data_IF_776197541168
#
_entry.id   IF_776197541168
#
_cell.length_a   1.000
_cell.length_b   1.000
_cell.length_c   1.000
_cell.angle_alpha   90.00
_cell.angle_beta   90.00
_cell.angle_gamma   90.00
#
_symmetry.space_group_name_H-M   'P 1'
#
loop_
_entity.id
_entity.type
_entity.pdbx_description
1 polymer ?
#
# COMPACT_ATOMS: atom_id res chain seq x y z
N UNK A 1 -54.49 -44.98 4.66
CA UNK A 1 -53.27 -45.23 4.13
C UNK A 1 -52.76 -43.46 4.18
N UNK A 2 -52.11 -42.82 4.69
CA UNK A 2 -51.62 -41.93 5.32
C UNK A 2 -50.12 -41.29 4.09
N UNK A 3 -50.74 -40.36 3.14
CA UNK A 3 -50.17 -39.95 2.05
C UNK A 3 -48.38 -38.81 2.85
N UNK A 4 -47.62 -39.10 2.92
CA UNK A 4 -46.70 -38.55 3.27
C UNK A 4 -46.02 -37.23 2.63
N UNK A 5 -46.19 -35.64 2.70
CA UNK A 5 -45.12 -35.17 1.86
C UNK A 5 -43.88 -34.92 3.08
N UNK A 6 -43.32 -35.17 2.25
CA UNK A 6 -41.35 -33.86 2.53
C UNK A 6 -41.09 -33.87 3.60
N UNK A 7 -39.44 -33.77 4.34
CA UNK A 7 -39.30 -32.82 3.38
C UNK A 7 -37.50 -32.68 2.89
N UNK A 8 -37.16 -32.20 2.20
CA UNK A 8 -35.71 -32.09 1.54
C UNK A 8 -35.04 -31.33 2.34
N UNK A 9 -33.88 -31.81 2.48
CA UNK A 9 -32.60 -31.56 3.46
C UNK A 9 -31.95 -30.31 2.64
N UNK A 10 -32.71 -29.17 2.95
CA UNK A 10 -31.75 -27.74 2.81
C UNK A 10 -30.19 -28.34 3.43
N UNK A 11 -29.39 -28.43 2.15
CA UNK A 11 -27.21 -28.39 2.75
C UNK A 11 -27.54 -26.71 3.47
N UNK A 12 -26.78 -26.86 4.58
CA UNK A 12 -26.95 -25.77 5.20
C UNK A 12 -25.24 -25.62 4.40
N UNK A 13 -25.66 -24.60 3.79
CA UNK A 13 -24.49 -23.25 3.30
C UNK A 13 -23.88 -23.04 4.63
N UNK A 14 -22.58 -23.48 4.87
CA UNK A 14 -21.72 -23.02 6.22
C UNK A 14 -20.85 -21.57 5.74
N UNK A 15 -22.06 -20.43 5.67
CA UNK A 15 -21.95 -19.49 6.01
C UNK A 15 -20.28 -18.94 6.97
N UNK A 16 -18.98 -18.96 5.74
CA UNK A 16 -17.58 -18.61 6.58
C UNK A 16 -18.14 -16.84 6.80
N UNK A 17 -18.16 -16.90 7.80
CA UNK A 17 -18.99 -14.90 7.92
C UNK A 17 -17.15 -14.36 7.84
N UNK A 18 -17.61 -13.54 6.79
CA UNK A 18 -16.35 -12.44 6.77
C UNK A 18 -15.76 -11.91 8.36
N UNK A 19 -14.09 -12.25 8.55
CA UNK A 19 -14.26 -11.52 9.79
C UNK A 19 -14.73 -9.98 9.77
N UNK A 20 -14.72 -9.23 10.61
CA UNK A 20 -15.19 -8.27 10.99
C UNK A 20 -13.78 -6.95 11.46
N UNK A 21 -13.89 -6.30 11.02
CA UNK A 21 -12.99 -4.74 11.68
C UNK A 21 -12.88 -4.92 13.10
N UNK A 22 -12.77 -5.06 13.90
CA UNK A 22 -12.89 -4.79 15.47
C UNK A 22 -12.80 -3.35 16.20
N UNK A 23 -12.37 -2.04 14.81
CA UNK A 23 -12.24 -1.41 15.77
C UNK A 23 -13.44 0.12 14.85
N UNK A 24 -13.97 -0.48 13.62
CA UNK A 24 -14.65 0.32 13.58
C UNK A 24 -16.38 -0.89 12.79
N UNK A 25 -16.36 -1.72 13.47
CA UNK A 25 -17.59 -2.40 12.90
C UNK A 25 -17.56 -2.98 11.39
N UNK A 26 -17.10 -2.39 10.44
CA UNK A 26 -16.85 -2.79 8.99
C UNK A 26 -16.47 -4.28 8.59
N UNK A 27 -17.01 -5.23 7.80
CA UNK A 27 -16.98 -6.46 7.23
C UNK A 27 -15.77 -5.87 6.98
N UNK A 28 -14.14 -7.10 7.07
CA UNK A 28 -13.49 -7.33 6.74
C UNK A 28 -13.46 -8.31 5.14
N UNK A 29 -13.62 -6.88 3.93
CA UNK A 29 -13.37 -7.96 2.82
C UNK A 29 -12.13 -8.07 3.02
N UNK A 30 -11.51 -9.42 2.81
CA UNK A 30 -11.01 -10.19 1.94
C UNK A 30 -10.53 -9.56 0.93
N UNK A 31 -9.61 -9.46 0.56
CA UNK A 31 -9.28 -8.54 -1.10
C UNK A 31 -10.15 -8.93 -2.02
N UNK A 32 -11.11 -8.26 -1.75
CA UNK A 32 -12.39 -8.58 -3.00
C UNK A 32 -12.11 -6.79 -3.77
N UNK A 33 -11.36 -6.60 -4.40
CA UNK A 33 -11.32 -6.13 -5.86
C UNK A 33 -11.29 -4.36 -5.80
N UNK A 34 -10.50 -4.26 -4.52
CA UNK A 34 -10.35 -2.58 -4.81
C UNK A 34 -9.11 -2.81 -5.96
N UNK A 35 -8.62 -2.54 -6.62
CA UNK A 35 -7.89 -1.97 -7.38
C UNK A 35 -6.82 -1.34 -6.61
N UNK A 36 -6.01 -1.88 -6.03
CA UNK A 36 -5.05 -1.32 -5.33
C UNK A 36 -3.45 0.14 -6.24
N UNK A 37 -3.61 -0.46 -7.17
CA UNK A 37 -3.29 0.69 -8.38
C UNK A 37 -4.00 2.03 -8.32
N UNK A 38 -5.00 2.32 -7.95
CA UNK A 38 -5.49 3.47 -7.96
C UNK A 38 -5.74 4.18 -6.55
N UNK A 39 -4.90 3.06 -5.85
CA UNK A 39 -4.93 4.22 -4.03
C UNK A 39 -3.87 5.56 -4.04
N UNK A 40 -4.51 6.03 -3.16
CA UNK A 40 -3.34 7.69 -3.21
C UNK A 40 -1.93 6.69 -2.20
N UNK A 41 -0.94 7.01 -2.71
CA UNK A 41 0.40 6.63 -1.91
C UNK A 41 0.06 7.05 -0.31
N UNK A 42 -0.29 7.79 -0.24
CA UNK A 42 -0.46 8.19 1.28
C UNK A 42 -1.66 6.51 2.37
N UNK A 43 -2.46 5.91 1.58
CA UNK A 43 -2.97 4.51 2.21
C UNK A 43 -2.18 3.30 2.34
N UNK A 44 -1.12 3.47 1.33
CA UNK A 44 0.67 2.38 1.94
C UNK A 44 0.21 2.38 3.70
N UNK A 45 0.70 1.37 4.29
CA UNK A 45 0.66 1.59 5.56
C UNK A 45 2.06 1.61 5.64
N UNK A 46 1.94 2.26 6.67
CA UNK A 46 3.23 3.43 7.41
C UNK A 46 4.74 2.33 7.21
N UNK A 47 4.64 1.03 8.17
CA UNK A 47 6.17 0.34 8.18
C UNK A 47 5.81 -0.29 6.98
N UNK A 48 5.00 -0.49 5.83
CA UNK A 48 5.74 -0.66 4.22
C UNK A 48 6.23 0.68 3.64
N UNK A 49 5.72 1.70 3.86
CA UNK A 49 5.71 2.49 3.03
C UNK A 49 7.14 3.39 3.93
N UNK A 50 7.64 3.25 4.93
CA UNK A 50 8.95 3.41 5.81
C UNK A 50 9.94 2.58 5.10
N UNK A 51 9.50 0.96 5.00
CA UNK A 51 10.74 0.41 4.21
C UNK A 51 11.11 0.50 2.84
N UNK A 52 9.82 0.51 1.94
CA UNK A 52 9.47 1.39 0.35
C UNK A 52 10.52 3.07 0.54
N UNK A 53 10.81 3.74 1.38
CA UNK A 53 11.58 4.57 1.28
C UNK A 53 13.00 4.58 1.58
N UNK A 54 13.44 3.66 2.69
CA UNK A 54 14.38 2.81 3.04
C UNK A 54 15.18 2.51 1.56
N UNK A 55 14.53 1.30 1.42
CA UNK A 55 14.87 0.73 -0.02
C UNK A 55 15.22 1.59 -1.44
N UNK A 56 14.38 2.31 -1.53
CA UNK A 56 15.15 3.73 -2.51
C UNK A 56 16.17 4.90 -1.72
N UNK A 57 16.14 4.73 -0.64
CA UNK A 57 16.89 5.76 -0.13
C UNK A 57 18.54 4.99 -0.07
N UNK A 58 18.50 3.69 0.12
CA UNK A 58 19.64 3.07 0.34
C UNK A 58 20.43 2.79 -1.12
N UNK A 59 20.10 2.71 -2.40
CA UNK A 59 20.73 2.21 -3.79
C UNK A 59 21.27 3.60 -4.12
N UNK A 60 20.93 4.56 -3.84
CA UNK A 60 21.77 5.51 -4.62
C UNK A 60 21.71 7.13 -3.63
N UNK A 61 22.57 7.28 -3.34
CA UNK A 61 22.62 8.64 -2.02
C UNK A 61 22.40 9.26 -2.81
N UNK A 62 22.84 10.26 -4.47
CA UNK A 62 22.40 11.03 -4.96
C UNK A 62 20.71 11.51 -4.51
N UNK A 63 20.24 10.39 -5.24
CA UNK A 63 18.75 10.51 -5.22
C UNK A 63 18.09 11.44 -6.75
N UNK A 64 18.63 12.42 -7.09
CA UNK A 64 18.17 12.31 -8.43
C UNK A 64 17.51 12.01 -9.50
N UNK A 65 17.59 10.54 -9.53
CA UNK A 65 17.11 9.20 -10.41
C UNK A 65 16.17 8.96 -9.73
N UNK A 66 15.57 9.28 -8.36
CA UNK A 66 13.90 8.87 -7.91
C UNK A 66 13.13 10.83 -8.60
N UNK A 67 13.87 11.75 -7.78
CA UNK A 67 12.95 12.76 -8.32
C UNK A 67 13.11 13.14 -9.83
N UNK A 68 14.01 13.17 -10.71
CA UNK A 68 13.98 12.76 -11.80
C UNK A 68 12.96 12.01 -12.86
N UNK A 69 12.75 10.63 -12.42
CA UNK A 69 11.89 10.09 -12.62
C UNK A 69 10.64 10.27 -12.67
N UNK A 70 10.54 10.87 -11.68
CA UNK A 70 8.90 11.15 -10.74
C UNK A 70 8.65 12.81 -11.94
N UNK A 71 9.30 13.03 -12.28
CA UNK A 71 9.13 14.20 -13.38
C UNK A 71 8.92 15.16 -13.03
N UNK A 72 8.33 15.97 -11.98
CA UNK A 72 7.65 17.06 -11.54
C UNK A 72 8.46 17.93 -10.31
N UNK A 73 9.77 17.52 -10.70
CA UNK A 73 10.67 18.75 -8.93
C UNK A 73 11.71 19.11 -10.00
N UNK A 74 11.45 20.35 -10.08
CA UNK A 74 12.55 21.26 -10.40
C UNK A 74 13.60 21.51 -9.63
N UNK A 75 15.14 22.19 -10.21
CA UNK A 75 16.06 21.79 -9.59
C UNK A 75 16.53 22.55 -7.98
N UNK A 76 15.45 23.70 -8.04
CA UNK A 76 15.30 24.53 -6.90
C UNK A 76 14.50 23.39 -5.63
N UNK A 77 13.64 23.18 -6.20
CA UNK A 77 13.10 21.90 -4.95
C UNK A 77 13.59 20.63 -5.08
N UNK A 78 14.49 20.02 -5.84
CA UNK A 78 15.41 18.75 -5.38
C UNK A 78 16.13 19.23 -4.28
N UNK A 79 16.82 20.48 -5.15
CA UNK A 79 18.47 21.00 -4.10
C UNK A 79 17.60 21.54 -2.44
N UNK A 80 16.15 21.73 -2.34
CA UNK A 80 15.81 21.81 -0.90
C UNK A 80 15.05 20.77 -0.15
N UNK A 81 15.15 19.78 -0.95
CA UNK A 81 14.95 18.48 -0.04
C UNK A 81 16.36 17.62 0.17
N UNK A 82 17.36 17.95 -0.75
CA UNK A 82 18.57 17.34 -0.84
C UNK A 82 19.38 17.89 0.81
N UNK A 83 18.89 19.75 1.18
CA UNK A 83 19.29 20.07 2.32
C UNK A 83 18.52 19.52 3.14
N UNK A 84 17.51 19.72 2.97
CA UNK A 84 16.82 19.03 4.53
C UNK A 84 17.26 18.14 4.58
N UNK A 85 17.42 17.01 4.10
CA UNK A 85 17.62 15.72 4.25
C UNK A 85 19.74 15.51 4.37
N UNK A 86 20.18 16.26 4.45
CA UNK A 86 22.20 16.04 4.31
C UNK A 86 21.86 15.98 5.97
N UNK A 87 21.74 16.19 6.81
CA UNK A 87 21.50 15.96 8.24
C UNK A 87 21.42 14.54 8.74
N UNK A 88 20.87 13.51 8.03
CA UNK A 88 20.60 12.35 7.75
C UNK A 88 21.23 11.47 7.24
N UNK A 89 22.35 11.98 6.49
CA UNK A 89 23.47 11.15 5.10
C UNK A 89 22.46 10.68 4.09
N UNK A 90 21.33 11.65 4.05
CA UNK A 90 20.02 12.01 2.87
C UNK A 90 19.38 11.02 2.81
N UNK A 91 19.09 10.03 3.83
CA UNK A 91 17.93 9.19 4.53
C UNK A 91 16.61 9.99 4.99
N UNK A 92 15.36 9.62 4.48
CA UNK A 92 14.60 10.37 4.61
C UNK A 92 13.81 11.24 2.88
N UNK A 93 14.80 11.24 1.99
CA UNK A 93 14.40 11.96 0.71
C UNK A 93 13.32 11.36 0.26
N UNK A 94 13.66 9.95 -0.07
CA UNK A 94 12.14 9.19 -0.63
C UNK A 94 10.75 9.43 -0.32
N UNK A 95 11.04 9.44 1.33
CA UNK A 95 9.54 9.86 2.10
C UNK A 95 9.26 11.17 1.68
N UNK A 96 10.08 12.14 1.36
CA UNK A 96 9.46 13.67 1.16
C UNK A 96 8.97 13.61 -0.25
N UNK A 97 10.04 13.08 -1.04
CA UNK A 97 9.84 13.08 -2.54
C UNK A 97 8.48 12.20 -2.92
N UNK A 98 7.95 11.28 -2.57
CA UNK A 98 7.02 10.46 -2.54
C UNK A 98 5.81 11.12 -1.87
N UNK A 99 5.85 11.40 -0.93
CA UNK A 99 4.84 12.65 0.03
C UNK A 99 4.34 13.60 -1.12
N UNK A 100 5.18 14.32 -1.57
CA UNK A 100 4.95 14.95 -2.36
C UNK A 100 4.38 14.95 -3.77
N UNK A 101 5.37 13.91 -4.18
CA UNK A 101 4.84 13.58 -5.58
C UNK A 101 3.10 12.79 -5.67
N UNK A 102 3.16 11.99 -4.73
CA UNK A 102 1.60 11.45 -4.20
C UNK A 102 0.70 12.22 -3.59
N UNK A 103 1.26 13.52 -3.25
CA UNK A 103 -0.24 14.54 -2.72
C UNK A 103 -0.25 15.56 -4.15
N UNK A 104 0.47 15.42 -5.08
CA UNK A 104 0.09 16.78 -6.15
C UNK A 104 -0.63 16.42 -6.99
N UNK A 105 -0.99 15.25 -7.13
CA UNK A 105 -2.12 15.12 -8.16
C UNK A 105 -2.77 13.40 -8.07
N UNK A 106 -3.87 13.27 -8.06
CA UNK A 106 -4.75 12.00 -8.04
C UNK A 106 -3.98 10.79 -8.78
N UNK A 107 -3.60 11.42 -10.24
CA UNK A 107 -3.21 10.26 -10.82
C UNK A 107 -1.89 9.43 -10.39
N UNK A 108 -1.09 10.17 -9.24
CA UNK A 108 -0.04 9.71 -8.54
C UNK A 108 -0.34 8.71 -7.52
N UNK A 109 -0.58 7.47 -8.01
CA UNK A 109 -1.11 6.69 -7.29
C UNK A 109 -0.11 5.43 -6.83
N UNK A 110 -0.25 4.22 -6.30
CA UNK A 110 0.28 3.28 -6.28
C UNK A 110 1.09 2.56 -7.70
N UNK A 111 -0.31 2.57 -8.74
CA UNK A 111 0.33 2.13 -10.15
C UNK A 111 1.09 2.50 -10.53
N UNK A 112 0.62 4.07 -10.84
CA UNK A 112 1.73 4.81 -11.53
C UNK A 112 2.94 4.91 -10.90
N UNK A 113 3.61 4.86 -9.36
CA UNK A 113 4.50 4.50 -8.76
C UNK A 113 5.25 3.13 -9.36
N UNK A 114 4.81 2.10 -9.34
CA UNK A 114 5.19 0.91 -9.74
C UNK A 114 5.58 1.02 -10.92
N UNK A 115 4.45 1.36 -12.17
CA UNK A 115 5.07 1.47 -13.47
C UNK A 115 6.54 2.59 -13.69
N UNK A 116 6.75 3.54 -13.14
CA UNK A 116 7.83 4.36 -12.85
C UNK A 116 8.91 3.45 -12.14
N UNK A 117 8.96 3.01 -11.19
CA UNK A 117 9.59 2.26 -10.44
C UNK A 117 10.68 0.89 -11.54
N UNK A 118 9.06 0.02 -12.10
CA UNK A 118 9.72 -0.81 -13.33
C UNK A 118 10.36 -0.28 -14.41
N UNK A 119 10.00 0.58 -15.12
CA UNK A 119 10.00 1.03 -16.43
C UNK A 119 10.97 2.07 -16.69
N UNK A 120 11.27 2.92 -14.97
CA UNK A 120 12.44 3.95 -15.97
C UNK A 120 13.49 4.10 -14.80
N UNK A 121 12.97 2.74 -13.69
CA UNK A 121 14.11 3.05 -12.99
C UNK A 121 14.52 1.26 -12.77
N UNK A 122 13.76 0.36 -13.39
CA UNK A 122 14.55 -1.04 -12.85
C UNK A 122 14.54 -1.38 -11.77
N UNK A 123 13.62 -1.08 -10.68
CA UNK A 123 13.33 -1.75 -9.15
C UNK A 123 12.44 -2.27 -8.82
N UNK A 124 12.97 -3.79 -9.44
CA UNK A 124 12.18 -4.66 -8.86
C UNK A 124 11.82 -4.79 -7.34
N UNK A 125 13.12 -4.53 -6.51
CA UNK A 125 13.05 -5.06 -5.77
C UNK A 125 12.07 -3.98 -4.58
N UNK A 126 12.20 -2.97 -4.94
CA UNK A 126 11.14 -1.67 -4.33
C UNK A 126 9.45 -2.57 -4.77
N UNK A 127 9.54 -2.84 -5.92
CA UNK A 127 7.60 -3.39 -6.26
C UNK A 127 7.74 -4.39 -5.72
N UNK A 128 8.47 -5.73 -5.75
CA UNK A 128 8.26 -6.33 -4.68
C UNK A 128 7.50 -6.00 -3.33
N UNK A 129 8.35 -5.08 -2.26
CA UNK A 129 7.43 -4.87 -1.36
C UNK A 129 6.38 -3.77 -1.23
N UNK A 130 6.14 -3.24 -2.57
CA UNK A 130 4.20 -2.73 -3.12
C UNK A 130 3.78 -4.01 -2.73
N UNK A 131 3.83 -5.03 -3.59
CA UNK A 131 2.62 -6.08 -3.84
C UNK A 131 2.60 -6.89 -2.11
N UNK A 132 4.47 -6.86 -1.84
CA UNK A 132 3.44 -7.61 -0.68
C UNK A 132 2.24 -6.91 0.63
N UNK A 133 3.00 -5.46 0.29
CA UNK A 133 1.50 -4.61 0.79
C UNK A 133 0.56 -4.77 0.44
N UNK A 134 0.42 -5.04 -0.87
CA UNK A 134 -1.21 -5.31 -1.37
C UNK A 134 -1.67 -6.57 -1.06
N UNK A 135 -0.80 -7.56 -0.62
CA UNK A 135 -1.48 -8.70 -0.21
C UNK A 135 -2.34 -8.48 0.99
N UNK A 136 -1.69 -7.70 2.01
CA UNK A 136 -2.22 -7.58 3.28
C UNK A 136 -3.51 -7.06 3.47
N UNK A 137 -4.25 -7.95 4.25
CA UNK A 137 -5.68 -7.55 4.78
C UNK A 137 -5.92 -6.25 5.42
N UNK A 138 -6.46 -5.01 4.81
CA UNK A 138 -6.51 -3.68 5.16
C UNK A 138 -8.43 -3.51 5.95
N UNK A 139 -8.72 -3.22 6.67
CA UNK A 139 -9.77 -2.53 7.18
C UNK A 139 -9.93 -1.36 6.19
N UNK A 140 -11.38 -1.58 5.10
CA UNK A 140 -11.27 -0.01 4.46
C UNK A 140 -11.90 0.96 4.91
N UNK A 141 -12.72 0.84 6.76
CA UNK A 141 -13.38 1.77 7.06
C UNK A 141 -12.20 2.99 7.92
N UNK A 142 -11.75 2.10 8.72
CA UNK A 142 -10.80 3.17 9.37
C UNK A 142 -8.94 2.49 8.83
N UNK A 143 -8.99 2.16 8.23
CA UNK A 143 -7.18 2.10 7.45
C UNK A 143 -6.45 1.20 8.20
N UNK A 144 -7.06 0.53 9.83
CA UNK A 144 -6.43 -0.52 10.49
C UNK A 144 -5.86 -1.96 9.77
N UNK A 145 -4.77 -2.17 9.90
CA UNK A 145 -4.42 -3.50 10.05
C UNK A 145 -5.27 -4.79 10.54
N UNK A 146 -5.34 -5.70 9.60
CA UNK A 146 -5.88 -7.08 10.27
C UNK A 146 -5.35 -7.87 10.81
N UNK A 147 -3.81 -7.99 11.03
CA UNK A 147 -2.88 -8.65 11.32
C UNK A 147 -2.09 -8.78 12.97
N UNK A 148 -3.23 -8.53 13.97
CA UNK A 148 -3.48 -9.00 14.85
C UNK A 148 -4.20 -9.11 15.63
N UNK A 149 -5.19 -10.05 14.91
CA UNK A 149 -6.59 -10.70 16.08
C UNK A 149 -6.53 -12.07 15.78
N UNK A 150 -5.03 -12.53 16.16
CA UNK A 150 -5.61 -14.36 15.78
C UNK A 150 -3.83 -14.57 15.97
N UNK A 151 -3.26 -14.26 17.35
CA UNK A 151 -2.64 -15.42 18.00
C UNK A 151 -3.35 -15.71 19.11
N UNK A 152 -3.52 -16.76 19.41
CA UNK A 152 -4.32 -17.39 20.26
C UNK A 152 -2.84 -17.82 21.31
N UNK A 153 -2.89 -16.87 22.65
CA UNK A 153 -2.29 -17.00 23.76
C UNK A 153 -2.30 -18.79 24.30
#
# INVERSE_FOLDING_TARGET
TIGSQKPTQESKKSSKESPMCSSCDSKDETPLSSDRDKWPIGKIEFGCFDEICKLLDLTDRSKKPLMSALGCFDQTTAACIEKKCERMGGMGIAEVVLGRWGSSNHENNVGALKKILKDSMQRDDVVVEIEKWENLRVCHGCGIKLNSLNKPH
#
